data_IF_454888281497
#
_entry.id   IF_454888281497
#
_cell.length_a   1.000
_cell.length_b   1.000
_cell.length_c   1.000
_cell.angle_alpha   90.00
_cell.angle_beta   90.00
_cell.angle_gamma   90.00
#
_symmetry.space_group_name_H-M   'P 1'
#
loop_
_entity.id
_entity.type
_entity.pdbx_description
1 polymer ?
#
# COMPACT_ATOMS: atom_id res chain seq x y z
N UNK A 1 53.61 -63.10 -18.64
CA UNK A 1 54.59 -62.82 -19.44
C UNK A 1 53.47 -61.24 -20.37
N UNK A 2 54.10 -60.23 -21.09
CA UNK A 2 53.89 -58.98 -21.81
C UNK A 2 53.18 -57.90 -20.79
N UNK A 3 53.97 -57.06 -19.98
CA UNK A 3 54.64 -55.93 -21.38
C UNK A 3 53.30 -54.67 -21.01
N UNK A 4 53.67 -53.34 -20.78
CA UNK A 4 54.88 -52.35 -20.61
C UNK A 4 54.09 -51.43 -19.95
N UNK A 5 55.10 -50.35 -19.45
CA UNK A 5 55.52 -48.88 -18.99
C UNK A 5 54.93 -47.90 -19.86
N UNK A 6 54.71 -47.24 -18.93
CA UNK A 6 54.29 -45.48 -19.42
C UNK A 6 53.71 -44.16 -18.98
N UNK A 7 54.44 -43.35 -17.84
CA UNK A 7 54.59 -42.12 -18.03
C UNK A 7 53.90 -41.34 -17.85
N UNK A 8 53.58 -40.58 -16.49
CA UNK A 8 53.46 -39.01 -16.93
C UNK A 8 52.14 -38.05 -16.37
N UNK A 9 52.23 -36.98 -15.77
CA UNK A 9 51.12 -36.00 -15.70
C UNK A 9 50.31 -35.64 -16.34
N UNK A 10 49.27 -35.17 -15.21
CA UNK A 10 48.69 -33.32 -14.86
C UNK A 10 48.10 -33.51 -13.46
N UNK A 11 48.46 -32.17 -13.15
CA UNK A 11 47.78 -31.13 -12.45
C UNK A 11 46.34 -30.65 -12.48
N UNK A 12 45.12 -31.47 -11.64
CA UNK A 12 44.35 -30.11 -11.35
C UNK A 12 43.85 -30.28 -10.17
N UNK A 13 44.42 -29.42 -9.08
CA UNK A 13 43.53 -29.14 -7.70
C UNK A 13 42.62 -27.98 -8.16
N UNK A 14 41.02 -28.58 -8.06
CA UNK A 14 40.12 -27.89 -8.34
C UNK A 14 39.58 -28.09 -6.60
N UNK A 15 40.06 -26.77 -5.70
CA UNK A 15 39.34 -26.86 -4.89
C UNK A 15 37.86 -25.63 -4.67
N UNK A 16 36.89 -26.55 -4.61
CA UNK A 16 35.60 -26.22 -5.01
C UNK A 16 35.45 -25.02 -3.51
N UNK A 17 35.88 -23.88 -4.36
CA UNK A 17 35.29 -22.65 -3.04
C UNK A 17 34.05 -22.54 -3.16
N UNK A 18 33.01 -22.94 -2.39
CA UNK A 18 31.56 -22.61 -2.25
C UNK A 18 31.41 -21.57 -1.16
N UNK A 19 32.08 -20.37 -1.84
CA UNK A 19 31.61 -19.09 -1.72
C UNK A 19 29.91 -18.67 -1.02
N UNK A 20 29.51 -18.83 0.33
CA UNK A 20 28.11 -18.69 -0.42
C UNK A 20 28.15 -17.21 -0.69
N UNK A 21 27.63 -16.90 -1.34
CA UNK A 21 27.11 -15.67 -1.97
C UNK A 21 25.66 -15.41 -1.08
N UNK A 22 26.22 -14.99 0.74
CA UNK A 22 25.10 -14.59 0.96
C UNK A 22 25.03 -12.97 0.81
N UNK A 23 24.14 -12.77 -0.52
CA UNK A 23 23.98 -11.74 -0.37
C UNK A 23 23.02 -11.31 0.60
N UNK A 24 23.68 -9.91 1.30
CA UNK A 24 22.66 -8.94 2.31
C UNK A 24 21.42 -8.38 1.58
N UNK A 25 20.52 -9.43 1.48
CA UNK A 25 19.33 -8.98 0.96
C UNK A 25 18.64 -7.99 2.00
N UNK A 26 18.39 -6.77 2.15
CA UNK A 26 17.99 -5.61 3.64
C UNK A 26 16.27 -6.78 3.73
N UNK A 27 16.28 -7.00 4.65
CA UNK A 27 14.79 -7.53 4.96
C UNK A 27 13.62 -6.52 4.91
N UNK A 28 12.62 -6.50 4.90
CA UNK A 28 11.20 -5.97 4.27
C UNK A 28 11.19 -4.95 5.49
N UNK A 29 11.22 -5.29 6.69
CA UNK A 29 11.37 -4.67 7.65
C UNK A 29 12.47 -4.18 8.56
N UNK A 30 13.89 -4.42 7.78
CA UNK A 30 15.04 -3.52 8.25
C UNK A 30 14.92 -2.16 8.12
N UNK A 31 14.47 -0.90 8.94
CA UNK A 31 14.03 -0.08 8.83
C UNK A 31 15.95 0.93 8.48
N UNK A 32 16.87 0.31 8.86
CA UNK A 32 18.03 0.87 8.39
C UNK A 32 18.57 1.30 7.34
N UNK A 33 18.20 0.00 6.19
CA UNK A 33 17.65 0.05 4.97
C UNK A 33 16.82 1.11 4.07
N UNK A 34 16.49 2.03 5.10
CA UNK A 34 14.94 3.01 5.03
C UNK A 34 16.09 4.45 5.28
N UNK A 35 16.38 5.37 4.27
CA UNK A 35 16.81 6.54 4.77
C UNK A 35 14.73 7.48 4.77
N UNK A 36 14.44 8.54 6.31
CA UNK A 36 13.35 9.08 5.84
C UNK A 36 13.54 10.08 5.07
N UNK A 37 12.56 10.70 4.42
CA UNK A 37 12.13 11.31 3.66
C UNK A 37 12.61 12.81 4.15
N UNK A 38 12.28 12.93 5.22
CA UNK A 38 11.79 13.93 6.30
C UNK A 38 13.13 13.60 7.29
N UNK A 39 13.94 15.27 7.57
CA UNK A 39 14.81 15.02 8.48
C UNK A 39 13.87 15.43 9.91
N UNK A 40 14.65 14.81 11.37
CA UNK A 40 14.33 15.74 12.32
C UNK A 40 14.88 17.30 12.55
N UNK A 41 14.11 17.63 13.19
CA UNK A 41 14.50 19.08 13.66
C UNK A 41 14.05 19.95 14.81
N UNK A 42 14.99 21.20 15.37
CA UNK A 42 14.14 21.30 16.06
C UNK A 42 12.78 21.67 17.11
N UNK A 43 12.33 21.63 15.84
CA UNK A 43 10.26 22.03 15.68
C UNK A 43 9.88 20.33 15.97
N UNK A 44 10.52 19.87 15.37
CA UNK A 44 9.74 17.93 15.48
C UNK A 44 10.12 17.59 16.70
N UNK A 45 11.21 18.03 17.69
CA UNK A 45 11.89 17.64 18.13
C UNK A 45 11.76 18.33 19.77
N UNK A 46 10.69 19.28 19.46
CA UNK A 46 9.62 19.74 21.07
C UNK A 46 8.42 19.24 21.11
N UNK A 47 8.21 18.87 20.27
CA UNK A 47 6.47 17.90 20.47
C UNK A 47 6.84 16.52 21.22
N UNK A 48 5.96 16.63 21.82
CA UNK A 48 6.37 15.62 23.41
C UNK A 48 4.36 14.86 22.69
N UNK A 49 4.25 13.51 22.79
CA UNK A 49 3.31 12.57 22.82
C UNK A 49 3.19 11.58 23.93
N UNK A 50 2.45 11.72 24.72
CA UNK A 50 2.42 10.68 25.48
C UNK A 50 0.88 9.51 25.62
N UNK A 51 1.21 8.22 26.39
CA UNK A 51 -0.13 7.85 26.06
C UNK A 51 0.24 6.49 24.96
N UNK A 52 -0.39 4.83 25.09
CA UNK A 52 -0.65 4.34 24.32
C UNK A 52 -0.78 4.75 22.66
N UNK A 53 0.18 4.14 21.88
CA UNK A 53 -0.06 3.90 20.42
C UNK A 53 -0.97 3.27 19.86
N UNK A 54 -1.62 4.29 19.10
CA UNK A 54 -3.28 4.07 18.85
C UNK A 54 -4.37 3.93 19.74
N UNK A 55 -4.00 4.95 20.86
CA UNK A 55 -5.11 5.27 21.58
C UNK A 55 -4.81 6.71 21.40
N UNK A 56 -5.88 7.83 21.84
CA UNK A 56 -5.67 9.49 21.65
C UNK A 56 -4.58 9.92 22.90
N UNK A 57 -3.47 10.12 22.01
CA UNK A 57 -2.39 10.88 22.85
C UNK A 57 -2.65 12.10 23.51
N UNK A 58 -2.07 12.05 24.95
CA UNK A 58 -1.73 13.67 24.91
C UNK A 58 -0.59 14.31 24.94
N UNK A 59 -0.77 15.19 23.56
CA UNK A 59 0.48 16.06 23.14
C UNK A 59 0.64 17.50 23.93
N UNK A 60 1.79 17.45 23.64
CA UNK A 60 2.44 19.07 24.54
C UNK A 60 2.72 19.67 22.73
N UNK A 61 2.25 21.07 23.06
CA UNK A 61 2.81 21.88 21.55
C UNK A 61 3.61 22.83 22.24
N UNK A 62 4.77 23.18 22.57
CA UNK A 62 5.54 24.47 23.10
C UNK A 62 5.12 25.15 22.01
N UNK A 63 4.29 26.78 22.25
CA UNK A 63 3.51 27.47 21.51
C UNK A 63 4.08 28.65 22.25
N UNK A 64 4.35 29.59 21.37
CA UNK A 64 4.33 29.94 19.71
C UNK A 64 5.71 28.38 18.99
N UNK A 65 5.30 27.81 18.07
CA UNK A 65 6.27 26.90 17.16
C UNK A 65 6.02 27.03 16.10
N UNK A 66 7.26 27.58 15.89
CA UNK A 66 7.51 27.92 14.26
C UNK A 66 8.36 26.73 13.14
N UNK A 67 7.95 26.05 12.18
CA UNK A 67 8.48 25.44 11.21
C UNK A 67 8.31 25.22 9.82
N UNK A 68 8.78 26.76 9.31
CA UNK A 68 8.96 27.23 8.01
C UNK A 68 9.32 25.82 6.76
N UNK A 69 9.84 24.59 7.21
CA UNK A 69 10.08 23.61 7.19
C UNK A 69 9.64 22.62 7.48
N UNK A 70 9.14 21.49 6.55
CA UNK A 70 8.58 19.99 7.36
C UNK A 70 10.00 19.36 8.15
N UNK A 71 9.38 19.01 9.37
CA UNK A 71 10.25 18.12 10.15
C UNK A 71 9.87 16.92 10.57
N UNK A 72 10.68 15.85 10.87
CA UNK A 72 9.63 14.55 11.34
C UNK A 72 10.79 13.99 12.01
N UNK A 73 9.99 13.87 13.09
CA UNK A 73 10.81 13.26 14.70
C UNK A 73 9.38 11.96 15.09
N UNK A 74 10.36 10.67 15.59
CA UNK A 74 10.26 9.74 15.86
C UNK A 74 10.02 9.39 17.16
N UNK A 75 8.77 9.52 17.96
CA UNK A 75 8.56 9.60 19.69
C UNK A 75 8.61 8.14 20.16
N UNK A 76 7.70 7.27 19.71
CA UNK A 76 7.90 5.85 19.82
C UNK A 76 8.32 5.01 18.58
N UNK A 77 8.99 3.99 19.25
CA UNK A 77 9.95 3.17 18.07
C UNK A 77 8.70 2.17 17.54
N UNK A 78 8.89 1.84 16.47
CA UNK A 78 7.49 0.65 15.50
C UNK A 78 8.64 -0.28 15.56
N UNK A 79 7.82 -1.22 14.89
CA UNK A 79 8.32 -3.07 14.26
C UNK A 79 7.36 -3.43 13.01
N UNK A 80 8.12 -4.30 12.36
CA UNK A 80 7.33 -5.20 11.11
C UNK A 80 7.98 -4.36 10.07
N UNK A 81 6.88 -4.25 8.75
CA UNK A 81 7.07 -4.34 7.33
C UNK A 81 7.24 -2.67 7.60
N UNK A 82 8.51 -2.24 7.27
CA UNK A 82 8.55 -0.63 6.70
C UNK A 82 8.04 0.10 5.39
N UNK A 83 7.35 1.03 5.45
CA UNK A 83 7.11 1.67 4.83
C UNK A 83 7.76 2.55 3.73
N UNK A 84 8.21 2.12 2.11
CA UNK A 84 8.16 2.48 1.05
C UNK A 84 7.48 3.16 0.48
N UNK A 85 8.05 4.21 -0.01
CA UNK A 85 7.13 5.51 -1.20
C UNK A 85 6.13 4.58 -2.32
N UNK A 86 5.53 4.64 -1.94
CA UNK A 86 3.96 4.02 -2.83
C UNK A 86 3.37 2.72 -2.03
N UNK A 87 3.62 2.20 -0.73
CA UNK A 87 3.50 1.43 -0.16
C UNK A 87 1.97 2.34 0.81
N UNK A 88 1.21 1.53 1.06
CA UNK A 88 0.22 1.97 1.83
C UNK A 88 0.43 1.73 3.57
N UNK A 89 -0.27 3.04 3.75
CA UNK A 89 -0.14 3.26 5.64
C UNK A 89 -0.96 3.42 6.25
N UNK A 90 -2.13 2.89 6.94
CA UNK A 90 -3.05 3.40 7.66
C UNK A 90 -2.45 3.64 9.03
N UNK A 91 -2.88 4.95 9.96
CA UNK A 91 -2.30 5.43 10.92
C UNK A 91 -3.80 6.87 11.36
N UNK A 92 -3.88 6.66 12.70
CA UNK A 92 -4.37 7.66 13.56
C UNK A 92 -3.42 8.97 13.28
N UNK A 93 -4.19 10.23 13.83
CA UNK A 93 -3.50 11.42 13.31
C UNK A 93 -4.11 12.34 14.53
N UNK A 94 -3.53 13.28 15.25
CA UNK A 94 -4.08 14.63 15.79
C UNK A 94 -3.29 15.73 15.20
N UNK A 95 -3.90 16.83 14.85
CA UNK A 95 -3.60 18.10 14.27
C UNK A 95 -3.19 19.34 15.47
N UNK A 96 -2.54 19.72 15.34
CA UNK A 96 -2.80 20.95 16.15
C UNK A 96 -2.28 22.39 15.74
N UNK A 97 -2.72 23.62 15.66
CA UNK A 97 -2.18 24.57 15.77
C UNK A 97 -0.83 25.00 16.42
N UNK A 98 -0.01 25.19 15.68
CA UNK A 98 1.35 25.17 15.87
C UNK A 98 1.82 26.73 16.70
N UNK A 99 0.95 27.87 16.22
CA UNK A 99 0.87 29.02 17.08
C UNK A 99 0.30 29.05 18.51
N UNK A 100 -0.58 28.39 18.87
CA UNK A 100 -1.29 28.59 19.92
C UNK A 100 -1.49 27.01 20.44
N UNK A 101 -1.01 25.98 20.18
CA UNK A 101 -0.43 24.79 21.05
C UNK A 101 -2.41 23.76 20.50
N UNK A 102 -3.42 24.77 20.46
CA UNK A 102 -4.36 23.78 20.14
C UNK A 102 -5.10 22.64 19.08
N UNK A 103 -5.64 21.83 19.70
CA UNK A 103 -6.17 20.85 19.19
C UNK A 103 -6.85 21.47 18.03
N UNK A 104 -6.63 20.82 16.60
CA UNK A 104 -8.00 21.25 15.52
C UNK A 104 -8.55 19.99 15.07
N UNK A 105 -7.93 19.06 14.44
CA UNK A 105 -8.68 17.91 14.50
C UNK A 105 -8.01 16.71 15.06
N UNK A 106 -9.02 15.51 14.87
CA UNK A 106 -8.10 13.82 15.20
C UNK A 106 -9.27 12.98 14.83
N UNK A 107 -8.65 11.92 14.69
CA UNK A 107 -8.93 10.82 14.16
C UNK A 107 -10.02 9.74 15.56
N UNK A 108 -10.49 9.17 15.39
CA UNK A 108 -11.08 8.66 16.47
C UNK A 108 -9.86 7.60 17.38
N UNK A 109 -8.93 7.14 17.30
CA UNK A 109 -8.20 6.54 18.05
C UNK A 109 -8.85 5.19 18.91
N UNK A 110 -10.00 4.84 18.10
CA UNK A 110 -10.83 3.47 18.68
C UNK A 110 -10.71 2.26 18.18
N UNK A 111 -9.38 2.22 17.69
CA UNK A 111 -8.32 1.35 17.35
C UNK A 111 -9.54 0.44 16.49
N UNK A 112 -10.55 1.29 15.51
CA UNK A 112 -10.53 1.29 13.87
C UNK A 112 -9.74 1.81 12.98
N UNK A 113 -10.04 1.34 11.47
CA UNK A 113 -9.33 1.58 10.02
C UNK A 113 -9.20 3.63 10.40
N UNK A 114 -8.00 4.23 10.87
CA UNK A 114 -8.11 5.63 10.68
C UNK A 114 -7.72 5.83 9.26
N UNK A 115 -7.07 6.63 8.75
CA UNK A 115 -6.80 7.19 7.45
C UNK A 115 -5.64 6.47 6.83
N UNK A 116 -6.25 6.40 5.20
CA UNK A 116 -5.36 5.79 4.99
C UNK A 116 -4.45 6.26 3.77
N UNK A 117 -3.35 6.35 3.39
CA UNK A 117 -2.45 6.90 2.83
C UNK A 117 -1.21 6.32 1.61
N UNK A 118 -1.06 6.22 0.49
CA UNK A 118 0.21 5.92 0.21
C UNK A 118 1.27 6.68 0.05
N UNK A 119 2.40 6.05 0.97
CA UNK A 119 3.71 7.06 1.66
C UNK A 119 4.47 7.70 0.52
N UNK A 120 4.53 8.86 0.59
CA UNK A 120 5.45 9.41 -0.02
C UNK A 120 4.39 9.33 -2.10
N UNK A 121 3.37 9.83 -2.02
CA UNK A 121 2.74 10.09 -3.23
C UNK A 121 1.54 10.99 -3.31
N UNK A 122 1.20 11.84 -4.19
CA UNK A 122 -0.04 12.70 -4.05
C UNK A 122 -1.54 12.16 -3.65
N UNK A 123 -1.71 12.93 -2.75
CA UNK A 123 -3.27 12.70 -1.94
C UNK A 123 -3.93 13.43 -2.73
N UNK A 124 -3.67 14.08 -3.58
CA UNK A 124 -5.04 14.84 -4.58
C UNK A 124 -4.35 15.35 -6.15
N UNK A 125 -4.83 15.03 -7.26
CA UNK A 125 -4.77 15.47 -8.35
C UNK A 125 -4.10 17.41 -8.62
N UNK A 126 -4.67 17.90 -7.36
CA UNK A 126 -4.85 19.56 -7.32
C UNK A 126 -3.37 19.92 -6.82
N UNK A 127 -2.43 18.78 -6.18
CA UNK A 127 -1.19 19.07 -5.48
C UNK A 127 0.15 18.87 -6.43
N UNK A 128 0.72 20.19 -6.46
CA UNK A 128 1.80 20.06 -7.15
C UNK A 128 2.80 19.15 -7.46
N UNK A 129 3.00 19.13 -5.86
CA UNK A 129 3.77 18.09 -4.88
C UNK A 129 3.49 17.64 -3.97
N UNK A 130 4.36 16.30 -3.58
CA UNK A 130 3.93 15.46 -2.47
C UNK A 130 3.48 16.05 -1.26
N UNK A 131 2.33 16.13 -0.56
CA UNK A 131 2.57 16.69 0.97
C UNK A 131 3.61 16.07 1.53
N UNK A 132 4.07 16.55 2.74
CA UNK A 132 4.73 16.19 3.79
C UNK A 132 4.17 14.86 4.74
N UNK A 133 2.92 15.27 4.91
CA UNK A 133 2.20 14.37 5.45
C UNK A 133 2.53 13.08 4.74
N UNK A 134 1.76 12.58 3.53
CA UNK A 134 2.45 11.88 2.95
C UNK A 134 3.99 11.04 2.64
N UNK A 135 4.91 12.50 2.97
CA UNK A 135 6.08 12.05 3.11
C UNK A 135 6.72 11.16 4.16
N UNK A 136 6.08 12.15 5.43
CA UNK A 136 6.50 11.34 6.43
C UNK A 136 6.07 10.28 7.34
N UNK A 137 5.31 9.61 6.26
CA UNK A 137 5.20 8.07 5.96
C UNK A 137 6.06 7.26 5.61
N UNK A 138 6.83 7.67 4.82
CA UNK A 138 8.54 7.20 4.01
C UNK A 138 8.88 6.69 5.21
N UNK A 139 9.20 5.41 5.22
CA UNK A 139 9.80 4.49 6.61
C UNK A 139 9.46 4.40 7.88
N UNK A 140 8.20 5.08 7.81
CA UNK A 140 7.44 4.48 8.64
C UNK A 140 6.75 2.82 9.08
N UNK A 141 6.97 2.42 10.70
CA UNK A 141 6.54 0.97 10.72
C UNK A 141 5.23 0.87 11.62
N UNK A 142 4.60 -0.17 11.60
CA UNK A 142 3.34 -0.43 12.30
C UNK A 142 4.24 0.15 14.16
N UNK A 143 2.76 0.42 14.93
CA UNK A 143 3.35 0.41 16.30
C UNK A 143 4.18 1.65 16.26
N UNK A 144 4.73 3.18 15.47
CA UNK A 144 5.41 4.21 15.24
C UNK A 144 4.61 5.29 16.09
N UNK A 145 4.96 6.31 16.85
CA UNK A 145 4.47 7.07 16.58
C UNK A 145 5.45 8.51 16.12
N UNK A 146 4.76 9.45 15.78
CA UNK A 146 5.45 9.96 14.68
C UNK A 146 5.21 11.48 14.76
N UNK A 147 5.70 12.84 14.91
CA UNK A 147 5.96 14.31 15.21
C UNK A 147 6.40 14.58 13.60
N UNK A 148 5.18 15.43 13.09
CA UNK A 148 5.59 15.87 11.94
C UNK A 148 5.23 17.33 12.19
N UNK A 149 6.06 18.45 11.58
CA UNK A 149 5.87 20.05 12.25
C UNK A 149 6.39 20.47 10.75
N UNK A 150 5.15 21.35 10.18
CA UNK A 150 5.08 21.45 8.92
C UNK A 150 4.43 22.46 8.43
N UNK A 151 4.20 23.61 7.15
CA UNK A 151 3.38 24.62 7.38
C UNK A 151 1.76 24.09 6.79
N UNK A 152 0.84 24.64 6.30
CA UNK A 152 -0.47 24.38 6.30
C UNK A 152 -0.39 23.79 4.65
N UNK A 153 0.35 24.51 4.18
CA UNK A 153 0.69 24.30 2.14
C UNK A 153 1.48 23.06 2.48
N UNK A 154 2.56 23.19 3.05
CA UNK A 154 3.66 21.71 2.85
C UNK A 154 2.91 20.31 3.38
N UNK A 155 1.76 20.72 4.22
CA UNK A 155 1.58 19.23 4.46
C UNK A 155 0.42 18.34 3.92
N UNK A 156 -0.35 19.23 2.56
CA UNK A 156 -1.01 18.69 1.56
C UNK A 156 -2.73 18.34 1.88
N UNK A 157 -3.10 19.24 2.93
CA UNK A 157 -4.01 18.84 3.78
C UNK A 157 -5.01 20.62 3.88
N UNK A 158 -6.23 20.35 3.43
CA UNK A 158 -7.28 21.35 3.17
C UNK A 158 -7.47 21.46 4.86
N UNK A 159 -7.34 22.53 5.65
CA UNK A 159 -7.59 22.64 6.99
C UNK A 159 -8.22 24.13 6.99
N UNK A 160 -9.11 24.75 5.90
CA UNK A 160 -9.84 25.82 5.88
C UNK A 160 -11.03 25.54 6.66
N UNK A 161 -11.57 24.57 7.07
CA UNK A 161 -12.55 24.04 7.37
C UNK A 161 -12.15 24.08 9.34
N UNK A 162 -11.60 24.12 9.62
CA UNK A 162 -10.73 24.52 10.65
C UNK A 162 -10.13 25.90 10.99
N UNK A 163 -10.52 26.64 10.33
CA UNK A 163 -9.85 28.38 10.38
C UNK A 163 -8.47 28.13 10.10
N UNK A 164 -7.74 27.31 9.20
CA UNK A 164 -6.34 27.75 8.75
C UNK A 164 -6.59 28.00 7.44
N UNK A 165 -6.16 29.19 6.98
CA UNK A 165 -6.50 29.46 5.59
C UNK A 165 -4.99 30.17 5.18
N UNK A 166 -4.25 30.67 6.35
CA UNK A 166 -3.05 31.13 5.49
C UNK A 166 -1.79 29.79 5.58
N UNK A 167 -1.15 30.19 4.01
CA UNK A 167 -0.48 28.65 3.60
C UNK A 167 1.07 28.17 4.53
N UNK A 168 1.28 29.25 5.19
CA UNK A 168 2.77 29.11 5.86
C UNK A 168 2.05 29.29 7.38
N UNK A 169 0.98 28.87 7.19
CA UNK A 169 0.73 29.11 8.90
C UNK A 169 1.20 27.09 9.24
N UNK A 170 2.28 27.39 10.79
CA UNK A 170 2.48 26.02 11.35
C UNK A 170 1.39 25.53 11.67
N UNK A 171 1.31 23.70 11.57
CA UNK A 171 0.97 22.72 12.10
C UNK A 171 1.49 21.74 12.86
N UNK A 172 1.48 20.96 13.86
CA UNK A 172 1.68 19.83 14.22
C UNK A 172 0.90 18.89 14.05
N UNK A 173 1.53 18.02 13.18
CA UNK A 173 0.89 16.38 12.95
C UNK A 173 1.05 15.45 14.21
N UNK A 174 0.58 14.69 15.34
CA UNK A 174 1.21 13.32 15.49
C UNK A 174 0.15 12.55 15.02
N UNK A 175 1.14 11.16 14.57
CA UNK A 175 0.58 10.21 13.79
C UNK A 175 0.96 9.13 14.57
N UNK A 176 -0.02 8.04 14.47
CA UNK A 176 0.00 6.95 15.28
C UNK A 176 0.01 5.88 14.12
N UNK A 177 0.91 5.01 13.52
CA UNK A 177 0.93 4.18 12.34
C UNK A 177 0.51 3.06 12.93
N UNK A 178 -0.78 2.62 12.46
CA UNK A 178 -1.29 1.43 12.88
C UNK A 178 -1.15 0.24 12.09
N UNK A 179 -1.04 0.27 10.82
CA UNK A 179 -0.74 -0.82 9.73
C UNK A 179 0.29 -0.58 8.46
N UNK A 180 1.08 -0.93 7.91
CA UNK A 180 1.36 -1.31 6.81
C UNK A 180 1.20 -2.39 5.68
N UNK A 181 0.86 -1.95 4.63
CA UNK A 181 1.00 -2.96 3.52
C UNK A 181 1.79 -2.42 2.06
N UNK A 182 1.97 -3.56 1.76
CA UNK A 182 2.83 -3.35 0.21
C UNK A 182 1.90 -2.37 -1.03
N UNK A 183 2.39 -1.75 -1.93
CA UNK A 183 1.94 -1.14 -2.46
C UNK A 183 1.55 -1.44 -3.84
N UNK A 184 1.73 -2.85 -4.09
CA UNK A 184 1.48 -3.82 -5.14
C UNK A 184 1.16 -5.29 -4.96
N UNK A 185 0.56 -6.36 -5.80
CA UNK A 185 1.28 -7.10 -5.85
C UNK A 185 2.54 -8.06 -5.58
N UNK A 186 2.90 -8.69 -5.09
CA UNK A 186 4.25 -9.10 -5.60
C UNK A 186 4.74 -10.79 -5.56
N UNK A 187 3.44 -11.57 -5.82
CA UNK A 187 3.68 -12.97 -5.99
C UNK A 187 4.14 -13.45 -6.96
N UNK A 188 4.49 -14.58 -7.55
CA UNK A 188 4.81 -15.32 -8.49
C UNK A 188 4.11 -15.73 -9.61
N UNK A 189 4.74 -14.95 -10.72
CA UNK A 189 3.77 -14.98 -12.08
C UNK A 189 3.39 -16.26 -12.65
N UNK A 190 1.66 -16.30 -12.71
CA UNK A 190 1.31 -17.43 -13.18
C UNK A 190 1.19 -17.22 -15.17
N UNK A 191 0.54 -18.87 -15.38
CA UNK A 191 0.67 -18.63 -17.06
C UNK A 191 -1.26 -17.99 -17.22
N UNK A 192 -0.67 -17.43 -18.36
CA UNK A 192 -1.90 -16.70 -19.00
C UNK A 192 -3.02 -17.67 -19.09
N UNK A 193 -4.62 -17.19 -18.65
CA UNK A 193 -5.41 -18.20 -19.36
C UNK A 193 -6.32 -18.11 -20.46
N UNK A 194 -6.53 -19.05 -21.52
CA UNK A 194 -6.97 -18.97 -22.70
C UNK A 194 -7.78 -18.19 -22.54
N UNK A 195 -8.63 -17.18 -23.93
CA UNK A 195 -9.60 -16.70 -23.57
C UNK A 195 -9.86 -15.34 -22.29
N UNK A 196 -8.93 -14.68 -21.98
CA UNK A 196 -8.79 -13.66 -21.21
C UNK A 196 -7.97 -12.59 -21.19
N UNK A 197 -8.22 -11.50 -21.09
CA UNK A 197 -7.58 -10.14 -20.94
C UNK A 197 -6.16 -10.78 -19.92
N UNK A 198 -5.28 -9.75 -21.03
CA UNK A 198 -3.67 -10.33 -20.35
C UNK A 198 -3.50 -8.63 -19.39
N UNK A 199 -3.08 -9.03 -18.51
CA UNK A 199 -2.96 -8.01 -17.44
C UNK A 199 -1.48 -7.35 -17.81
N UNK A 200 -1.26 -5.79 -17.92
CA UNK A 200 -0.24 -5.85 -17.39
C UNK A 200 0.21 -4.42 -16.63
N UNK A 201 1.31 -4.74 -15.45
CA UNK A 201 1.80 -4.21 -14.40
C UNK A 201 2.91 -3.61 -14.78
N UNK A 202 2.76 -2.06 -14.29
CA UNK A 202 3.89 -1.00 -14.53
C UNK A 202 4.92 -1.07 -13.59
N UNK A 203 6.25 -0.55 -12.93
CA UNK A 203 6.95 -0.98 -12.09
C UNK A 203 6.52 -0.47 -10.96
N UNK A 204 5.98 1.03 -10.70
CA UNK A 204 5.03 1.40 -9.85
C UNK A 204 3.83 0.27 -9.14
N UNK A 205 3.45 -0.69 -9.61
CA UNK A 205 2.43 -1.44 -9.53
C UNK A 205 0.87 -0.92 -10.58
N UNK A 206 0.75 -0.04 -10.97
CA UNK A 206 -0.14 0.13 -12.02
C UNK A 206 -0.48 -0.24 -12.96
N UNK A 207 -1.89 -0.75 -13.23
CA UNK A 207 -2.34 -2.05 -14.09
C UNK A 207 -2.77 -1.64 -15.17
N UNK A 208 -2.85 -2.66 -16.12
CA UNK A 208 -3.28 -1.86 -17.21
C UNK A 208 -4.22 -3.12 -18.03
N UNK A 209 -4.77 -3.57 -18.85
CA UNK A 209 -5.47 -4.72 -19.63
C UNK A 209 -5.21 -4.26 -21.18
N UNK A 210 -4.41 -5.40 -21.43
CA UNK A 210 -4.87 -5.36 -23.24
C UNK A 210 -5.37 -6.97 -23.76
N UNK A 211 -6.74 -7.17 -24.75
CA UNK A 211 -7.50 -8.12 -25.06
C UNK A 211 -6.98 -8.38 -26.53
N UNK A 212 -6.26 -9.99 -26.74
CA UNK A 212 -5.39 -10.48 -27.57
C UNK A 212 -6.87 -10.50 -29.13
N UNK A 213 -5.77 -10.29 -30.15
CA UNK A 213 -6.99 -10.65 -31.45
C UNK A 213 -7.24 -11.66 -31.36
N UNK A 214 -9.10 -11.52 -31.70
CA UNK A 214 -9.68 -13.15 -31.89
C UNK A 214 -10.62 -13.34 -30.53
N UNK A 215 -9.79 -12.71 -29.29
CA UNK A 215 -10.73 -13.58 -27.88
C UNK A 215 -12.09 -12.16 -28.02
N UNK A 216 -13.04 -13.31 -27.34
CA UNK A 216 -14.45 -12.13 -27.39
C UNK A 216 -14.87 -12.27 -26.00
N UNK A 217 -15.69 -11.53 -25.54
CA UNK A 217 -16.28 -11.50 -24.61
C UNK A 217 -17.02 -12.33 -23.90
N UNK A 218 -16.59 -13.01 -22.54
CA UNK A 218 -16.79 -15.05 -22.01
C UNK A 218 -18.23 -14.34 -21.76
N UNK A 219 -19.01 -15.88 -22.00
CA UNK A 219 -20.31 -15.83 -21.88
C UNK A 219 -20.99 -16.37 -20.21
N UNK A 220 -19.97 -16.29 -20.09
CA UNK A 220 -19.94 -16.84 -18.18
C UNK A 220 -18.76 -16.00 -17.25
N UNK A 221 -19.04 -15.96 -16.07
CA UNK A 221 -18.19 -15.03 -14.93
C UNK A 221 -16.68 -16.32 -15.14
N UNK A 222 -15.68 -15.76 -15.10
CA UNK A 222 -14.33 -15.94 -15.28
C UNK A 222 -13.44 -15.60 -14.49
N UNK A 223 -12.26 -16.07 -14.06
CA UNK A 223 -11.66 -15.79 -12.84
C UNK A 223 -10.47 -16.36 -13.26
N UNK A 224 -8.97 -15.43 -13.13
CA UNK A 224 -7.26 -16.11 -12.85
C UNK A 224 -7.06 -15.38 -11.76
N UNK A 225 -5.91 -16.70 -11.49
CA UNK A 225 -4.38 -15.63 -10.88
C UNK A 225 -3.59 -15.30 -11.61
N UNK A 226 -3.33 -14.28 -11.73
CA UNK A 226 -2.25 -13.76 -12.54
C UNK A 226 -0.45 -13.98 -11.36
N UNK A 227 -0.76 -13.45 -10.55
CA UNK A 227 0.12 -13.65 -9.62
C UNK A 227 -0.40 -14.58 -8.46
N UNK A 228 0.40 -15.30 -8.14
CA UNK A 228 0.49 -15.86 -6.91
C UNK A 228 1.18 -15.62 -5.62
N UNK A 229 0.30 -14.90 -4.90
CA UNK A 229 1.17 -14.13 -3.58
C UNK A 229 1.41 -15.91 -2.22
N UNK A 230 2.35 -15.69 -1.58
CA UNK A 230 2.62 -16.18 -0.40
C UNK A 230 2.43 -16.27 0.75
N UNK A 231 1.46 -14.72 1.00
CA UNK A 231 1.31 -14.22 2.32
C UNK A 231 -0.20 -14.97 2.92
N UNK A 232 -0.09 -14.84 4.00
CA UNK A 232 -1.84 -15.55 4.70
C UNK A 232 -2.82 -15.65 3.25
N UNK A 233 -3.76 -16.81 3.63
CA UNK A 233 -4.65 -16.76 2.66
C UNK A 233 -6.12 -16.28 3.39
N UNK A 234 -6.82 -15.26 2.28
CA UNK A 234 -7.98 -14.40 2.92
C UNK A 234 -9.37 -15.38 2.99
N UNK A 235 -9.68 -15.26 4.51
CA UNK A 235 -10.98 -16.24 4.61
C UNK A 235 -12.13 -15.33 4.18
N UNK A 236 -13.43 -16.02 4.67
CA UNK A 236 -14.95 -15.32 4.67
C UNK A 236 -15.07 -14.73 6.14
N UNK A 237 -15.15 -13.27 6.09
CA UNK A 237 -14.95 -12.20 7.30
C UNK A 237 -13.77 -11.75 7.23
N UNK A 238 -13.02 -11.97 6.68
CA UNK A 238 -11.87 -10.80 6.92
C UNK A 238 -12.10 -9.39 6.48
N UNK A 239 -11.32 -8.78 6.71
CA UNK A 239 -11.26 -7.46 6.05
C UNK A 239 -9.83 -6.86 5.08
N UNK A 240 -10.42 -7.29 3.91
CA UNK A 240 -9.01 -7.54 2.64
C UNK A 240 -8.79 -5.89 2.26
N UNK A 241 -7.33 -6.26 2.15
CA UNK A 241 -7.14 -4.72 1.66
C UNK A 241 -6.76 -4.79 -0.16
N UNK A 242 -7.64 -4.03 -0.81
CA UNK A 242 -6.97 -4.36 -1.64
C UNK A 242 -6.72 -2.87 -2.79
N UNK A 243 -5.89 -3.26 -4.06
CA UNK A 243 -5.80 -2.12 -4.83
C UNK A 243 -6.24 -2.91 -5.58
N UNK A 244 -7.81 -2.34 -6.56
CA UNK A 244 -8.85 -2.35 -7.61
C UNK A 244 -8.98 -1.40 -8.51
N UNK A 245 -8.89 -2.28 -9.70
CA UNK A 245 -8.93 -1.43 -11.19
C UNK A 245 -10.31 -2.46 -11.71
N UNK A 246 -11.08 -1.56 -12.76
CA UNK A 246 -12.24 -2.06 -13.26
C UNK A 246 -12.01 -1.73 -14.94
N UNK A 247 -12.93 -2.46 -15.80
CA UNK A 247 -12.85 -1.62 -17.42
C UNK A 247 -13.77 -2.28 -17.32
N UNK A 248 -14.79 -1.46 -18.46
CA UNK A 248 -15.31 -2.11 -19.29
C UNK A 248 -15.31 -2.82 -20.76
N UNK A 249 -16.04 -4.19 -20.78
CA UNK A 249 -15.52 -4.91 -22.06
C UNK A 249 -16.80 -5.14 -23.09
N UNK A 250 -17.02 -4.18 -24.17
CA UNK A 250 -18.12 -4.51 -24.62
C UNK A 250 -17.98 -5.67 -25.47
N UNK A 251 -19.39 -6.24 -25.85
CA UNK A 251 -19.47 -7.53 -26.75
C UNK A 251 -19.46 -7.20 -28.49
N UNK A 252 -19.04 -6.30 -28.67
CA UNK A 252 -18.94 -5.91 -30.22
C UNK A 252 -17.49 -6.27 -30.49
N UNK A 253 -17.22 -7.00 -31.84
CA UNK A 253 -16.40 -7.52 -32.66
C UNK A 253 -14.84 -6.50 -32.36
N UNK A 254 -15.43 -4.63 -32.79
CA UNK A 254 -14.90 -3.90 -32.89
C UNK A 254 -14.29 -2.81 -31.41
N UNK A 255 -15.50 -3.56 -30.35
CA UNK A 255 -15.17 -2.89 -29.34
C UNK A 255 -13.95 -2.83 -28.22
N UNK A 256 -13.40 -1.59 -27.61
CA UNK A 256 -12.12 -1.16 -27.61
C UNK A 256 -12.50 -1.51 -25.66
N UNK A 257 -11.85 -1.87 -25.39
CA UNK A 257 -12.13 -1.92 -23.62
C UNK A 257 -11.74 -0.78 -22.76
N UNK A 258 -12.24 -0.40 -21.81
CA UNK A 258 -12.01 0.99 -21.02
C UNK A 258 -11.66 0.92 -19.69
N UNK A 259 -11.06 1.29 -19.07
CA UNK A 259 -10.80 1.62 -17.81
C UNK A 259 -12.06 2.68 -17.49
N UNK A 260 -12.59 2.20 -16.17
CA UNK A 260 -13.79 2.78 -15.62
C UNK A 260 -13.48 3.83 -14.22
N UNK A 261 -12.70 2.96 -13.32
CA UNK A 261 -11.82 3.18 -12.37
C UNK A 261 -10.73 2.26 -11.98
N UNK A 262 -9.46 2.74 -11.06
CA UNK A 262 -8.34 2.42 -10.54
C UNK A 262 -7.65 3.29 -9.45
N UNK A 263 -7.75 2.58 -8.16
CA UNK A 263 -7.28 2.62 -6.78
C UNK A 263 -5.68 3.30 -6.99
N UNK A 264 -5.10 3.24 -8.29
CA UNK A 264 -3.63 3.39 -8.69
C UNK A 264 -3.91 5.17 -8.67
N UNK A 265 -4.91 5.60 -9.30
CA UNK A 265 -5.21 6.91 -9.73
C UNK A 265 -4.54 8.14 -8.77
N UNK A 266 -4.19 9.09 -9.10
CA UNK A 266 -3.40 9.91 -8.26
C UNK A 266 -4.75 10.53 -7.25
N UNK A 267 -4.33 10.34 -5.72
CA UNK A 267 -5.43 10.62 -4.91
C UNK A 267 -6.18 9.06 -4.51
N UNK A 268 -6.33 8.07 -5.36
CA UNK A 268 -6.75 6.60 -4.77
C UNK A 268 -5.87 6.33 -3.93
N UNK A 269 -6.50 5.47 -3.16
CA UNK A 269 -5.69 4.37 -1.88
C UNK A 269 -6.19 2.88 -2.39
N UNK A 270 -5.73 1.93 -1.43
CA UNK A 270 -6.62 0.60 -1.59
C UNK A 270 -7.80 0.68 -0.74
N UNK A 271 -8.58 0.32 -1.14
CA UNK A 271 -10.09 -0.07 -0.13
C UNK A 271 -9.78 -1.32 0.32
N UNK A 272 -10.37 -1.57 1.71
CA UNK A 272 -11.03 -2.45 2.71
C UNK A 272 -12.51 -3.12 2.49
N UNK A 273 -12.41 -4.25 2.14
CA UNK A 273 -13.40 -5.12 1.89
C UNK A 273 -13.68 -5.86 3.29
N UNK A 274 -14.60 -5.85 3.55
CA UNK A 274 -15.20 -6.99 4.36
C UNK A 274 -15.46 -8.40 3.58
N UNK A 275 -14.99 -9.94 3.07
CA UNK A 275 -15.41 -10.60 2.68
C UNK A 275 -16.51 -11.41 3.06
N UNK A 276 -17.95 -10.93 2.70
CA UNK A 276 -19.28 -11.48 2.76
C UNK A 276 -19.80 -11.98 2.03
N UNK A 277 -20.90 -12.49 1.99
CA UNK A 277 -21.90 -12.60 1.36
C UNK A 277 -23.42 -12.40 1.67
N UNK A 278 -23.07 -12.08 3.10
CA UNK A 278 -24.39 -11.17 4.07
C UNK A 278 -24.36 -9.84 4.63
N UNK A 279 -25.91 -9.67 4.10
CA UNK A 279 -26.06 -8.26 4.49
C UNK A 279 -26.04 -7.12 3.41
N UNK A 280 -26.13 -5.86 3.82
CA UNK A 280 -25.76 -4.59 2.99
C UNK A 280 -24.80 -4.25 2.33
N UNK A 281 -23.42 -5.60 3.07
CA UNK A 281 -21.96 -5.73 2.47
C UNK A 281 -21.67 -6.58 1.33
N UNK A 282 -22.58 -7.10 1.42
CA UNK A 282 -22.21 -8.77 0.35
C UNK A 282 -21.94 -8.43 -0.57
N UNK A 283 -20.74 -9.12 -0.93
CA UNK A 283 -19.65 -9.01 -2.32
C UNK A 283 -20.23 -9.79 -3.77
N UNK A 284 -20.15 -9.54 -4.59
CA UNK A 284 -21.34 -10.16 -5.60
C UNK A 284 -20.22 -11.94 -5.42
N UNK A 285 -20.99 -12.60 -5.78
CA UNK A 285 -20.48 -13.95 -5.42
C UNK A 285 -19.04 -14.34 -6.02
N UNK A 286 -19.40 -13.97 -7.57
CA UNK A 286 -17.48 -14.24 -8.34
C UNK A 286 -16.70 -13.38 -7.60
N UNK A 287 -16.92 -12.17 -7.25
CA UNK A 287 -15.47 -11.46 -6.33
C UNK A 287 -15.42 -12.63 -5.12
N UNK A 288 -16.11 -12.67 -4.10
CA UNK A 288 -15.87 -13.61 -3.41
C UNK A 288 -15.07 -14.55 -3.28
N UNK A 289 -15.66 -15.63 -4.56
CA UNK A 289 -15.30 -16.50 -4.55
C UNK A 289 -14.00 -16.51 -5.73
N UNK A 290 -13.39 -15.63 -6.01
CA UNK A 290 -11.89 -15.17 -6.72
C UNK A 290 -11.16 -14.79 -5.61
N UNK A 291 -11.52 -14.05 -4.16
CA UNK A 291 -10.89 -13.54 -3.31
C UNK A 291 -10.52 -14.53 -1.89
N UNK A 292 -12.13 -15.17 -1.40
CA UNK A 292 -12.03 -16.43 -0.43
C UNK A 292 -10.90 -17.54 -1.10
N UNK A 293 -9.84 -17.88 0.21
CA UNK A 293 -8.42 -18.64 -0.25
C UNK A 293 -7.38 -18.61 -1.19
N UNK A 294 -7.46 -16.93 -1.39
CA UNK A 294 -6.71 -16.36 -2.40
C UNK A 294 -5.14 -15.98 -1.26
N UNK A 295 -3.78 -16.13 -1.56
CA UNK A 295 -2.94 -15.78 -0.54
C UNK A 295 -2.78 -14.11 -0.83
N UNK A 296 -2.37 -13.58 0.08
CA UNK A 296 -2.01 -12.23 0.07
C UNK A 296 -0.54 -11.67 -0.79
N UNK A 297 -0.09 -11.16 -1.59
CA UNK A 297 0.88 -10.46 -2.74
C UNK A 297 0.18 -11.27 -3.97
N UNK A 298 -0.82 -11.79 -3.98
CA UNK A 298 -1.47 -12.13 -4.84
C UNK A 298 -2.19 -10.96 -5.97
N UNK A 299 -2.34 -11.74 -7.64
CA UNK A 299 -2.78 -10.35 -8.30
C UNK A 299 -4.30 -11.45 -9.15
N UNK A 300 -5.27 -10.81 -8.74
CA UNK A 300 -6.02 -11.85 -9.73
C UNK A 300 -6.75 -10.70 -10.96
N UNK A 301 -6.99 -11.64 -11.70
CA UNK A 301 -8.16 -11.08 -12.82
C UNK A 301 -9.62 -11.48 -13.09
N UNK A 302 -10.76 -11.06 -12.66
CA UNK A 302 -11.85 -11.55 -12.66
C UNK A 302 -12.57 -10.91 -13.91
N UNK A 303 -13.57 -11.57 -14.94
CA UNK A 303 -14.35 -10.96 -15.98
C UNK A 303 -15.91 -11.47 -15.68
N UNK A 304 -16.90 -10.43 -15.25
CA UNK A 304 -17.89 -10.60 -14.90
C UNK A 304 -18.51 -10.57 -16.33
N UNK A 305 -19.31 -11.54 -16.81
CA UNK A 305 -20.18 -11.64 -17.94
C UNK A 305 -21.28 -10.92 -17.74
N UNK A 306 -22.03 -10.03 -18.96
CA UNK A 306 -23.13 -10.00 -18.93
C UNK A 306 -24.45 -10.42 -18.60
N UNK A 307 -25.34 -9.48 -18.09
CA UNK A 307 -26.32 -10.19 -17.22
C UNK A 307 -27.48 -9.31 -17.79
N UNK A 308 -28.69 -9.75 -18.21
CA UNK A 308 -29.64 -9.39 -18.33
C UNK A 308 -29.34 -8.65 -19.53
N UNK A 309 -29.90 -7.21 -19.86
CA UNK A 309 -29.93 -6.46 -21.05
C UNK A 309 -28.49 -5.52 -21.14
N UNK A 310 -27.67 -5.91 -20.35
CA UNK A 310 -25.95 -5.39 -20.17
C UNK A 310 -26.22 -6.20 -21.75
N UNK A 311 -24.90 -4.98 -22.38
CA UNK A 311 -24.15 -5.47 -23.72
C UNK A 311 -22.80 -5.28 -23.14
N UNK A 312 -21.80 -4.90 -21.69
CA UNK A 312 -21.11 -4.84 -21.35
C UNK A 312 -20.32 -6.02 -20.37
N UNK A 313 -19.37 -6.68 -20.36
CA UNK A 313 -18.68 -7.17 -19.10
C UNK A 313 -17.75 -6.09 -18.28
N UNK A 314 -17.44 -6.67 -17.29
CA UNK A 314 -17.21 -5.87 -16.15
C UNK A 314 -15.30 -6.59 -15.94
N UNK A 315 -14.50 -6.35 -16.39
CA UNK A 315 -12.90 -6.64 -16.10
C UNK A 315 -12.57 -6.08 -14.78
N UNK A 316 -12.38 -6.69 -13.61
CA UNK A 316 -11.24 -6.47 -12.62
C UNK A 316 -10.37 -6.93 -12.88
N UNK A 317 -9.39 -6.26 -12.17
CA UNK A 317 -8.00 -6.10 -11.59
C UNK A 317 -7.60 -6.31 -10.25
N UNK A 318 -7.25 -7.15 -9.37
CA UNK A 318 -6.97 -6.62 -7.76
C UNK A 318 -5.65 -7.26 -7.53
N UNK A 319 -5.17 -6.68 -6.79
CA UNK A 319 -4.35 -6.98 -6.15
C UNK A 319 -4.73 -7.21 -4.55
N UNK A 320 -4.08 -8.37 -4.50
CA UNK A 320 -4.17 -8.59 -2.36
C UNK A 320 -3.52 -8.26 -1.59
N UNK A 321 -3.23 -6.84 -0.70
CA UNK A 321 -2.28 -6.43 -0.44
C UNK A 321 -2.01 -7.02 1.31
N UNK A 322 -3.05 -7.38 1.42
CA UNK A 322 -3.35 -8.04 2.83
C UNK A 322 -4.64 -8.02 3.36
N UNK A 323 -4.60 -8.26 4.66
CA UNK A 323 -5.82 -8.35 5.46
C UNK A 323 -5.76 -7.18 7.04
N UNK A 324 -6.38 -6.28 6.55
CA UNK A 324 -6.60 -5.48 8.18
C UNK A 324 -6.59 -6.09 9.13
N UNK A 325 -6.08 -6.23 10.22
CA UNK A 325 -6.05 -6.66 11.45
C UNK A 325 -6.55 -5.09 12.24
N UNK A 326 -7.20 -5.10 12.97
CA UNK A 326 -7.82 -4.28 14.34
C UNK A 326 -6.97 -4.84 15.61
N UNK A 327 -6.37 -4.37 16.17
CA UNK A 327 -5.60 -4.21 17.83
C UNK A 327 -6.86 -4.93 18.49
N UNK A 328 -6.88 -6.02 19.22
CA UNK A 328 -7.78 -6.73 19.79
C UNK A 328 -8.39 -5.34 20.98
N UNK A 329 -9.06 -4.55 21.49
CA UNK A 329 -10.06 -3.58 22.21
C UNK A 329 -9.26 -4.50 23.59
N UNK A 330 -8.63 -5.07 24.60
CA UNK A 330 -8.05 -4.88 25.70
C UNK A 330 -9.82 -4.42 26.31
#
# INVERSE_FOLDING_TARGET
MRRTSALVSSVALVTVLSAALVGCAASPDDVTACTPALASGNASSLVTATGEVGSAPKVEVPAPLVSPQPQRSVLEEGKGLVARKGMTVDFDAAIYDGATGTQLLETKFDGTQGVRFRAGLKTSAQQKEVGSLATSLVCAQPGQRIALTTTALDSGLDLSSVGISDDDHTIVVVIDVQEVFPGKADGLNQLPQDGMPVVVTAPDGTVGITVPSGIKVPSKDRTATIKLGSGARLAKGDLAVLQVASWSWPTGDDATISQKSSTWDVGGTPSTLVLTDEGDQAVPAVLLDALVGTPVGSQVITVIAPKGDSTEATVYVIDVLGIQTFPATK
#
